data_IF_776238954014
#
_entry.id   IF_776238954014
#
_cell.length_a   1.000
_cell.length_b   1.000
_cell.length_c   1.000
_cell.angle_alpha   90.00
_cell.angle_beta   90.00
_cell.angle_gamma   90.00
#
_symmetry.space_group_name_H-M   'P 1'
#
loop_
_entity.id
_entity.type
_entity.pdbx_description
1 polymer ?
#
# COMPACT_ATOMS: atom_id res chain seq x y z
N UNK A 1 8.12 1.59 7.69
CA UNK A 1 6.84 2.21 7.27
C UNK A 1 7.61 3.69 6.57
N UNK A 2 7.21 4.24 5.45
CA UNK A 2 7.47 5.19 4.68
C UNK A 2 6.72 5.96 4.72
N UNK A 3 5.53 6.40 5.34
CA UNK A 3 4.59 6.94 5.06
C UNK A 3 3.43 7.09 3.97
N UNK A 4 3.22 7.82 3.18
CA UNK A 4 2.67 8.17 1.69
C UNK A 4 4.08 7.96 0.39
N UNK A 5 3.12 6.79 0.00
CA UNK A 5 4.12 6.42 -1.55
C UNK A 5 3.32 6.75 -2.55
N UNK A 6 3.82 6.67 -4.04
CA UNK A 6 3.31 6.67 -5.11
C UNK A 6 2.75 4.57 -5.36
N UNK A 7 1.78 4.98 -5.67
CA UNK A 7 1.03 2.97 -6.30
C UNK A 7 1.86 2.14 -6.89
N UNK A 8 3.01 3.22 -8.06
CA UNK A 8 3.89 2.41 -8.70
C UNK A 8 4.90 1.92 -8.12
N UNK A 9 5.44 2.24 -7.24
CA UNK A 9 6.68 2.54 -6.35
C UNK A 9 6.04 1.11 -5.26
N UNK A 10 5.17 1.31 -4.70
CA UNK A 10 4.21 0.69 -3.56
C UNK A 10 4.14 -0.93 -4.19
N UNK A 11 3.92 -0.85 -5.54
CA UNK A 11 3.64 -2.40 -6.16
C UNK A 11 5.34 -2.53 -6.78
N UNK A 12 6.32 -1.77 -7.35
CA UNK A 12 7.42 -2.39 -7.42
C UNK A 12 8.58 -3.07 -6.10
N UNK A 13 8.17 -1.92 -4.63
CA UNK A 13 9.10 -2.64 -3.57
C UNK A 13 8.23 -3.52 -2.90
N UNK A 14 6.87 -4.13 -3.28
CA UNK A 14 6.19 -4.78 -2.82
C UNK A 14 5.76 -4.75 -1.41
N UNK A 15 5.15 -3.14 -1.13
CA UNK A 15 4.94 -2.79 -0.15
C UNK A 15 3.64 -3.43 0.44
N UNK A 16 2.96 -4.31 1.52
CA UNK A 16 1.76 -5.12 1.79
C UNK A 16 0.97 -4.15 2.28
N UNK A 17 1.04 -2.63 2.88
CA UNK A 17 0.35 -2.28 3.78
C UNK A 17 -0.42 -1.22 2.73
N UNK A 18 0.00 -0.26 1.70
CA UNK A 18 -0.27 0.19 1.13
C UNK A 18 -1.42 -0.95 -0.27
N UNK A 19 -0.80 -1.94 -0.49
CA UNK A 19 -2.09 -3.08 -1.36
C UNK A 19 -3.29 -3.47 -0.25
N UNK A 20 -2.85 -3.48 1.02
CA UNK A 20 -4.13 -3.59 1.65
C UNK A 20 -5.26 -2.24 1.99
N UNK A 21 -4.49 -1.05 2.16
CA UNK A 21 -5.41 -0.16 2.45
C UNK A 21 -6.10 -0.30 0.47
N UNK A 22 -5.33 -0.25 -0.77
CA UNK A 22 -6.06 -0.84 -1.97
C UNK A 22 -6.95 -1.75 -1.84
N UNK A 23 -7.15 -2.87 -1.26
CA UNK A 23 -8.13 -3.47 -1.10
C UNK A 23 -9.10 -3.41 -0.55
N UNK A 24 -8.97 -2.50 0.59
CA UNK A 24 -9.76 -1.96 1.32
C UNK A 24 -10.52 -1.42 1.33
N UNK A 25 -10.23 -0.56 0.12
CA UNK A 25 -11.05 0.73 -1.10
C UNK A 25 -11.58 0.05 -1.74
N UNK A 26 -10.63 -0.89 -2.41
CA UNK A 26 -12.00 -1.21 -3.85
C UNK A 26 -12.85 -2.42 -3.57
N UNK A 27 -12.71 -3.46 -2.64
CA UNK A 27 -13.74 -4.11 -1.95
C UNK A 27 -13.36 -5.24 -2.16
N UNK A 28 -12.73 -6.15 -0.74
CA UNK A 28 -12.59 -7.70 -1.34
C UNK A 28 -13.52 -8.55 -1.65
N UNK A 29 -14.94 -8.13 -2.04
CA UNK A 29 -15.80 -8.81 -2.70
C UNK A 29 -15.38 -8.66 -4.66
N UNK A 30 -15.78 -7.57 -4.64
CA UNK A 30 -15.01 -7.36 -5.89
C UNK A 30 -13.49 -7.78 -6.40
N UNK A 31 -12.52 -7.55 -6.03
CA UNK A 31 -11.44 -8.18 -6.01
C UNK A 31 -11.65 -9.72 -6.51
N UNK A 32 -12.00 -10.31 -5.43
CA UNK A 32 -12.42 -11.49 -5.55
C UNK A 32 -13.04 -12.29 -6.31
N UNK A 33 -13.55 -11.48 -7.13
CA UNK A 33 -14.38 -11.66 -8.53
C UNK A 33 -14.33 -10.94 -9.50
N UNK A 34 -12.78 -10.41 -9.56
CA UNK A 34 -12.39 -10.04 -10.34
C UNK A 34 -11.19 -11.29 -11.02
N UNK A 35 -10.33 -11.77 -9.70
CA UNK A 35 -9.73 -12.49 -10.11
C UNK A 35 -10.48 -13.91 -10.79
N UNK A 36 -11.41 -14.32 -10.80
CA UNK A 36 -12.29 -15.41 -11.14
C UNK A 36 -12.74 -14.76 -12.54
N UNK A 37 -12.31 -13.51 -13.33
CA UNK A 37 -12.64 -12.70 -14.19
C UNK A 37 -11.17 -12.98 -15.28
N UNK A 38 -9.97 -13.40 -14.06
CA UNK A 38 -8.86 -13.44 -14.93
C UNK A 38 -8.38 -15.19 -14.92
N UNK A 39 -9.52 -15.44 -14.62
CA UNK A 39 -9.23 -17.05 -15.32
C UNK A 39 -8.87 -17.98 -13.63
N UNK A 40 -8.38 -17.52 -12.41
CA UNK A 40 -8.19 -18.50 -11.17
C UNK A 40 -9.44 -19.10 -10.83
N UNK A 41 -8.80 -20.75 -10.87
CA UNK A 41 -10.08 -21.44 -10.52
C UNK A 41 -10.16 -22.20 -9.22
N UNK A 42 -9.29 -21.22 -8.39
CA UNK A 42 -8.62 -21.70 -7.04
C UNK A 42 -9.46 -20.78 -5.50
N UNK A 43 -10.26 -19.93 -6.10
CA UNK A 43 -10.78 -19.21 -4.91
C UNK A 43 -12.30 -19.68 -5.24
N UNK A 44 -12.06 -20.71 -4.22
CA UNK A 44 -13.69 -21.72 -4.17
C UNK A 44 -14.43 -20.95 -3.14
N UNK A 45 -13.61 -20.27 -1.81
CA UNK A 45 -14.32 -20.12 -0.49
C UNK A 45 -15.17 -18.56 -0.92
N UNK A 46 -15.44 -18.32 0.00
CA UNK A 46 -16.58 -16.58 0.62
C UNK A 46 -15.20 -15.58 0.08
N UNK A 47 -15.44 -14.60 -0.07
CA UNK A 47 -15.06 -13.36 -0.27
C UNK A 47 -14.17 -12.94 1.68
N UNK A 48 -15.66 -13.50 2.09
CA UNK A 48 -15.58 -13.11 3.78
C UNK A 48 -14.57 -13.76 3.99
N UNK A 49 -13.88 -15.05 4.14
CA UNK A 49 -12.99 -16.35 4.26
C UNK A 49 -11.36 -15.66 3.79
N UNK A 50 -11.33 -15.12 2.72
CA UNK A 50 -10.01 -14.51 2.39
C UNK A 50 -9.50 -13.35 3.12
N UNK A 51 -10.37 -12.51 3.24
CA UNK A 51 -10.80 -11.22 3.96
C UNK A 51 -9.34 -10.40 3.04
N UNK A 52 -9.07 -9.22 3.92
CA UNK A 52 -7.70 -9.06 3.49
C UNK A 52 -6.55 -9.25 3.18
N UNK A 53 -6.41 -10.36 3.75
CA UNK A 53 -5.31 -11.01 2.91
C UNK A 53 -4.98 -11.62 1.77
N UNK A 54 -6.10 -11.80 0.90
CA UNK A 54 -6.75 -12.11 -0.22
C UNK A 54 -5.02 -11.23 -1.42
N UNK A 55 -5.09 -10.07 -0.90
CA UNK A 55 -4.19 -9.21 -1.95
C UNK A 55 -2.75 -9.39 -1.66
N UNK A 56 -2.37 -9.72 -0.10
CA UNK A 56 -1.03 -10.23 0.12
C UNK A 56 -0.22 -12.08 0.04
N UNK A 57 -1.51 -12.71 -0.50
CA UNK A 57 -0.85 -13.93 -0.61
C UNK A 57 -1.82 -15.19 -0.17
N UNK A 58 -2.65 -14.73 0.88
CA UNK A 58 -4.21 -14.98 1.64
C UNK A 58 -4.67 -16.31 0.67
N UNK A 59 -4.66 -16.31 -0.30
CA UNK A 59 -5.07 -17.66 -1.29
C UNK A 59 -4.07 -18.57 -2.16
N UNK A 60 -4.60 -19.85 -2.67
CA UNK A 60 -3.56 -20.46 -3.09
C UNK A 60 -4.05 -20.10 -4.54
N UNK A 61 -3.42 -20.78 -5.36
CA UNK A 61 -2.87 -20.51 -7.01
C UNK A 61 -1.97 -21.43 -7.96
N UNK A 62 -2.53 -22.13 -9.25
CA UNK A 62 -2.37 -22.62 -10.05
C UNK A 62 -0.67 -21.29 -10.63
N UNK A 63 0.35 -22.07 -10.65
CA UNK A 63 1.21 -21.30 -11.38
C UNK A 63 0.81 -21.12 -13.31
N UNK A 64 0.10 -22.23 -13.54
CA UNK A 64 0.29 -22.06 -15.02
C UNK A 64 -1.08 -20.97 -14.82
N UNK A 65 -2.09 -20.88 -14.28
CA UNK A 65 -2.95 -19.93 -14.11
C UNK A 65 -2.39 -18.80 -14.12
N UNK A 66 -1.47 -18.13 -12.88
CA UNK A 66 -0.66 -17.37 -13.08
C UNK A 66 0.15 -16.46 -13.66
N UNK A 67 0.79 -17.71 -14.63
CA UNK A 67 1.39 -17.29 -16.46
C UNK A 67 0.52 -17.23 -16.81
N UNK A 68 -1.14 -17.62 -16.71
CA UNK A 68 -1.86 -17.15 -18.02
C UNK A 68 -2.03 -15.61 -18.05
N UNK A 69 -2.71 -15.25 -16.63
CA UNK A 69 -2.72 -13.91 -16.46
C UNK A 69 -1.91 -13.08 -16.55
N UNK A 70 -0.55 -13.38 -16.22
CA UNK A 70 0.34 -12.29 -16.73
C UNK A 70 0.72 -12.29 -18.37
N UNK A 71 0.97 -13.57 -19.21
CA UNK A 71 0.18 -13.52 -20.75
C UNK A 71 -0.77 -12.76 -20.87
N UNK A 72 -1.63 -12.89 -20.28
CA UNK A 72 -3.26 -11.76 -20.83
C UNK A 72 -2.82 -10.87 -21.08
N UNK A 73 -1.91 -9.63 -19.32
CA UNK A 73 -1.62 -8.59 -19.43
C UNK A 73 -0.95 -8.08 -20.48
N UNK A 74 0.01 -8.88 -20.97
CA UNK A 74 0.56 -8.38 -22.25
C UNK A 74 0.36 -8.75 -23.33
N UNK A 75 -0.79 -9.59 -23.86
CA UNK A 75 -1.17 -9.74 -24.85
C UNK A 75 -2.18 -8.30 -24.91
N UNK A 76 -2.93 -8.15 -23.77
CA UNK A 76 -3.74 -6.68 -23.94
C UNK A 76 -3.11 -5.22 -24.12
N UNK A 77 -1.61 -5.20 -23.74
CA UNK A 77 -1.13 -3.87 -24.13
C UNK A 77 -0.53 -4.00 -25.77
N UNK A 78 -0.70 -5.54 -26.09
CA UNK A 78 0.06 -5.66 -27.59
C UNK A 78 -0.76 -5.70 -28.20
N UNK A 79 -2.37 -6.05 -28.19
CA UNK A 79 -3.38 -6.17 -28.84
C UNK A 79 -4.50 -4.88 -28.30
N UNK A 80 -4.73 -4.33 -28.33
CA UNK A 80 -5.29 -3.03 -27.34
C UNK A 80 -6.93 -2.97 -28.45
N UNK A 81 -6.38 -3.06 -29.56
CA UNK A 81 -7.74 -2.80 -30.35
C UNK A 81 -8.43 -4.41 -30.03
N UNK A 82 -8.02 -5.48 -29.48
CA UNK A 82 -9.04 -6.71 -29.26
C UNK A 82 -9.64 -7.07 -27.83
N UNK A 83 -11.11 -6.81 -27.85
CA UNK A 83 -11.99 -6.55 -26.71
C UNK A 83 -12.00 -8.05 -26.02
N UNK A 84 -11.68 -9.19 -26.53
CA UNK A 84 -11.86 -10.90 -26.54
C UNK A 84 -10.85 -11.30 -26.71
N UNK A 85 -10.22 -12.43 -25.71
CA UNK A 85 -9.51 -13.45 -26.15
C UNK A 85 -9.42 -14.27 -25.52
N UNK A 86 -8.70 -15.41 -26.01
CA UNK A 86 -8.64 -16.90 -25.57
C UNK A 86 -7.64 -16.50 -24.31
N UNK A 87 -8.38 -16.85 -22.41
CA UNK A 87 -7.11 -16.79 -21.64
C UNK A 87 -7.00 -18.09 -21.43
N UNK A 88 -6.47 -18.75 -22.23
CA UNK A 88 -5.42 -19.87 -21.94
C UNK A 88 -4.74 -20.17 -23.05
N UNK A 89 -3.87 -21.04 -22.05
CA UNK A 89 -2.45 -21.42 -23.05
C UNK A 89 -2.72 -22.66 -23.50
N UNK A 90 -2.57 -23.09 -24.87
CA UNK A 90 -2.77 -24.20 -25.29
C UNK A 90 -1.16 -24.72 -25.90
N UNK A 91 -1.31 -26.49 -25.35
CA UNK A 91 0.07 -26.80 -25.83
C UNK A 91 0.01 -27.02 -27.07
N UNK A 92 -0.73 -27.26 -28.07
CA UNK A 92 -1.23 -27.76 -29.34
C UNK A 92 -1.52 -26.55 -29.67
N UNK A 93 -2.10 -25.76 -31.03
CA UNK A 93 -2.62 -25.06 -31.22
C UNK A 93 -3.85 -25.67 -31.61
N UNK A 94 -5.30 -25.18 -31.37
CA UNK A 94 -6.38 -25.48 -31.03
C UNK A 94 -6.71 -24.15 -31.22
N UNK A 95 -7.99 -24.27 -31.77
CA UNK A 95 -9.10 -23.09 -31.94
C UNK A 95 -9.62 -22.88 -30.73
N UNK A 96 -9.72 -21.52 -30.53
CA UNK A 96 -10.32 -21.08 -28.87
C UNK A 96 -11.55 -21.83 -28.59
N UNK A 97 -11.91 -22.50 -28.39
CA UNK A 97 -13.21 -23.08 -27.35
C UNK A 97 -14.21 -22.23 -26.57
N UNK A 98 -12.88 -21.08 -25.93
CA UNK A 98 -13.95 -19.69 -25.51
C UNK A 98 -13.20 -18.65 -25.46
N UNK A 99 -13.96 -17.83 -26.00
CA UNK A 99 -13.68 -16.46 -26.03
C UNK A 99 -13.42 -15.41 -24.55
N UNK A 100 -13.14 -14.94 -24.24
CA UNK A 100 -13.60 -14.11 -22.60
C UNK A 100 -13.39 -12.34 -23.24
N UNK A 101 -14.09 -11.70 -22.65
CA UNK A 101 -13.35 -10.27 -22.32
C UNK A 101 -12.69 -9.78 -21.23
N UNK A 102 -11.56 -9.12 -22.09
CA UNK A 102 -10.46 -8.79 -21.03
C UNK A 102 -11.10 -7.99 -19.84
N UNK A 103 -10.52 -8.43 -18.53
CA UNK A 103 -11.03 -7.92 -17.37
C UNK A 103 -10.81 -6.48 -16.72
N UNK A 104 -9.77 -5.95 -17.79
CA UNK A 104 -8.67 -4.83 -17.50
C UNK A 104 -8.33 -4.11 -18.86
N UNK A 105 -8.48 -2.61 -18.66
CA UNK A 105 -8.44 -1.98 -20.41
C UNK A 105 -6.61 -1.68 -20.66
N UNK A 106 -6.67 -1.88 -21.70
CA UNK A 106 -5.30 -2.22 -22.21
C UNK A 106 -4.61 -0.47 -21.50
N UNK A 107 -4.55 0.37 -21.31
CA UNK A 107 -4.06 1.36 -20.44
C UNK A 107 -3.96 0.89 -18.84
N UNK A 108 -4.71 0.51 -18.22
CA UNK A 108 -4.74 -0.61 -16.64
C UNK A 108 -3.14 -1.31 -16.71
N UNK A 109 -3.72 -2.30 -18.19
CA UNK A 109 -2.30 -3.27 -18.18
C UNK A 109 -1.32 -2.63 -18.36
N UNK A 110 -0.93 -1.77 -19.27
CA UNK A 110 -0.10 -1.16 -19.58
C UNK A 110 0.68 -0.55 -18.66
N UNK A 111 0.04 0.39 -17.59
CA UNK A 111 0.64 1.08 -16.45
C UNK A 111 1.19 0.19 -15.52
N UNK A 112 -0.11 -1.15 -15.23
CA UNK A 112 1.01 -2.58 -13.97
C UNK A 112 2.04 -2.67 -14.70
N UNK A 113 2.33 -2.98 -15.99
CA UNK A 113 3.18 -4.17 -16.29
C UNK A 113 4.48 -3.24 -16.39
N UNK A 114 4.06 -1.48 -17.17
CA UNK A 114 5.44 -0.45 -16.81
C UNK A 114 5.76 -0.20 -15.15
N UNK A 115 4.77 -0.40 -14.07
CA UNK A 115 5.39 -0.33 -12.31
C UNK A 115 6.17 -1.51 -12.26
N UNK A 116 5.52 -2.79 -12.99
CA UNK A 116 6.68 -3.79 -12.75
C UNK A 116 7.94 -4.19 -13.50
N UNK A 117 8.42 -3.29 -14.15
CA UNK A 117 9.44 -2.81 -14.95
C UNK A 117 10.57 -2.27 -13.95
N UNK A 118 10.08 -1.35 -13.07
CA UNK A 118 11.00 -0.73 -12.24
C UNK A 118 11.33 -1.87 -10.58
N UNK A 119 10.46 -2.69 -10.56
CA UNK A 119 10.80 -3.97 -9.94
C UNK A 119 12.35 -3.97 -9.70
N UNK A 120 12.86 -3.90 -8.57
CA UNK A 120 14.72 -4.30 -8.16
C UNK A 120 15.03 -5.70 -8.03
N UNK A 121 16.09 -5.55 -9.29
CA UNK A 121 16.22 -7.01 -9.45
C UNK A 121 17.67 -7.77 -8.73
N UNK A 122 17.55 -8.75 -8.05
CA UNK A 122 18.46 -9.64 -7.71
C UNK A 122 20.15 -9.25 -7.77
N UNK A 123 20.83 -9.22 -6.74
CA UNK A 123 22.12 -8.59 -6.90
C UNK A 123 22.75 -9.37 -7.81
N UNK A 124 22.33 -10.21 -8.02
CA UNK A 124 23.05 -11.70 -9.27
C UNK A 124 22.93 -11.15 -10.63
N UNK A 125 22.13 -10.12 -10.58
CA UNK A 125 22.06 -9.66 -12.16
C UNK A 125 22.50 -8.42 -12.47
N UNK A 126 23.82 -8.19 -11.86
CA UNK A 126 24.59 -6.92 -12.11
C UNK A 126 24.47 -6.65 -13.40
N UNK A 127 24.36 -4.87 -13.34
CA UNK A 127 24.52 -4.18 -15.12
C UNK A 127 23.15 -4.04 -15.77
N UNK A 128 21.90 -5.05 -15.34
CA UNK A 128 20.73 -5.26 -15.96
C UNK A 128 19.84 -4.25 -16.79
N UNK A 129 20.76 -2.83 -15.66
CA UNK A 129 20.24 -1.35 -16.24
C UNK A 129 20.81 -0.72 -17.19
N UNK A 130 21.68 -1.14 -17.61
CA UNK A 130 23.04 -1.10 -18.99
C UNK A 130 22.49 -1.66 -20.01
N UNK A 131 22.17 -3.29 -19.63
CA UNK A 131 21.87 -4.51 -21.15
C UNK A 131 20.13 -4.27 -21.02
N UNK A 132 19.86 -5.10 -22.51
CA UNK A 132 18.52 -4.98 -22.66
C UNK A 132 16.68 -5.55 -21.78
N UNK A 133 17.46 -5.49 -20.31
CA UNK A 133 16.83 -6.14 -19.22
C UNK A 133 15.62 -5.33 -18.52
N UNK A 134 15.49 -3.87 -18.94
CA UNK A 134 14.33 -2.96 -18.69
C UNK A 134 13.25 -3.34 -19.34
N UNK A 135 12.89 -4.51 -20.60
CA UNK A 135 12.02 -4.98 -20.93
C UNK A 135 11.21 -6.01 -20.04
N UNK A 136 11.34 -6.87 -19.28
CA UNK A 136 10.81 -7.73 -18.65
C UNK A 136 9.88 -7.09 -16.97
N UNK A 137 8.96 -7.10 -17.45
CA UNK A 137 8.05 -6.44 -16.32
C UNK A 137 8.08 -8.08 -15.41
N UNK A 138 8.30 -7.83 -14.11
CA UNK A 138 8.23 -9.21 -13.29
C UNK A 138 7.69 -8.81 -11.61
N UNK A 139 7.19 -9.89 -11.39
CA UNK A 139 7.17 -9.73 -9.64
C UNK A 139 7.95 -11.36 -8.79
N UNK A 140 8.04 -11.09 -7.27
CA UNK A 140 8.21 -11.96 -6.76
C UNK A 140 6.82 -12.26 -5.77
N UNK A 141 6.98 -13.50 -5.59
CA UNK A 141 5.88 -13.74 -4.14
C UNK A 141 6.61 -14.76 -3.25
N UNK A 142 6.70 -14.83 -1.76
CA UNK A 142 6.95 -15.91 -0.75
C UNK A 142 5.72 -16.21 -0.02
N UNK A 143 5.41 -16.99 0.35
CA UNK A 143 4.61 -17.52 0.94
C UNK A 143 4.72 -17.54 2.47
N UNK A 144 3.58 -17.15 3.60
CA UNK A 144 3.82 -17.39 4.79
C UNK A 144 4.67 -18.54 5.05
N UNK A 145 5.60 -18.54 6.15
CA UNK A 145 6.77 -20.14 6.85
C UNK A 145 7.43 -20.33 5.63
N UNK A 146 7.74 -19.39 4.10
CA UNK A 146 8.66 -19.62 2.98
C UNK A 146 8.19 -21.52 2.73
N UNK A 147 7.15 -21.35 2.31
CA UNK A 147 6.97 -22.55 2.02
C UNK A 147 6.70 -22.63 0.14
N UNK A 148 6.67 -21.30 -0.36
CA UNK A 148 6.22 -21.18 -1.79
C UNK A 148 7.21 -19.95 -1.84
N UNK A 149 7.94 -19.66 -2.75
CA UNK A 149 8.61 -18.78 -3.99
C UNK A 149 8.36 -19.08 -4.86
N UNK A 150 7.85 -17.88 -5.71
CA UNK A 150 7.31 -17.39 -6.60
C UNK A 150 8.24 -16.24 -7.74
N UNK A 151 8.42 -16.26 -8.80
CA UNK A 151 8.91 -15.27 -9.55
C UNK A 151 8.14 -15.83 -11.10
N UNK A 152 7.29 -14.44 -11.18
CA UNK A 152 6.78 -14.36 -12.73
C UNK A 152 7.41 -13.53 -13.64
N UNK A 153 7.87 -13.29 -14.41
CA UNK A 153 8.04 -12.08 -15.61
C UNK A 153 7.50 -12.33 -17.10
N UNK A 154 7.27 -11.23 -17.53
CA UNK A 154 6.98 -11.23 -18.96
C UNK A 154 7.10 -10.00 -19.32
N UNK A 155 7.38 -10.63 -20.99
CA UNK A 155 7.70 -9.79 -21.98
C UNK A 155 6.60 -9.39 -23.17
N UNK A 156 6.65 -8.95 -24.57
CA UNK A 156 5.93 -8.78 -25.55
C UNK A 156 5.53 -10.10 -25.83
N UNK A 157 6.82 -10.87 -26.03
CA UNK A 157 6.96 -12.45 -26.62
C UNK A 157 6.98 -13.68 -25.81
N UNK A 158 7.48 -13.60 -24.08
CA UNK A 158 7.30 -14.64 -23.45
C UNK A 158 6.59 -13.99 -21.90
N UNK A 159 6.15 -15.46 -21.22
CA UNK A 159 6.00 -15.45 -19.88
C UNK A 159 6.73 -16.21 -19.49
N UNK A 160 7.62 -16.40 -18.48
CA UNK A 160 8.09 -17.28 -17.67
C UNK A 160 7.55 -17.37 -15.90
N UNK A 161 7.44 -18.42 -15.88
CA UNK A 161 6.80 -18.18 -14.20
C UNK A 161 7.68 -19.13 -13.86
N UNK A 162 8.18 -19.44 -12.16
CA UNK A 162 8.91 -19.95 -11.21
C UNK A 162 8.22 -20.35 -10.18
N UNK A 163 8.25 -21.44 -9.83
CA UNK A 163 7.95 -21.87 -8.19
C UNK A 163 8.66 -22.73 -7.33
N UNK A 164 9.45 -22.27 -6.27
CA UNK A 164 10.18 -23.09 -5.87
C UNK A 164 9.74 -23.61 -4.47
N UNK A 165 9.33 -24.85 -3.61
CA UNK A 165 8.80 -25.42 -2.88
C UNK A 165 9.09 -26.45 -2.83
N UNK A 166 8.28 -27.32 -1.28
CA UNK A 166 7.90 -28.35 -1.54
C UNK A 166 6.37 -28.73 -1.74
N UNK A 167 6.48 -30.53 -2.42
CA UNK A 167 5.49 -30.69 -2.39
C UNK A 167 4.37 -31.04 -1.90
N UNK A 168 4.97 -31.38 -0.19
CA UNK A 168 3.85 -31.41 0.76
C UNK A 168 3.49 -30.14 1.88
N UNK A 169 4.34 -29.25 1.33
CA UNK A 169 4.30 -28.01 1.53
C UNK A 169 5.06 -27.48 3.16
N UNK A 170 5.90 -28.34 3.26
CA UNK A 170 6.95 -27.85 4.26
C UNK A 170 7.80 -26.80 4.04
N UNK A 171 7.61 -25.79 5.04
CA UNK A 171 8.39 -24.98 5.10
C UNK A 171 9.92 -24.89 5.32
N UNK A 172 11.03 -24.00 3.96
CA UNK A 172 12.43 -24.14 4.74
C UNK A 172 12.89 -22.74 4.38
N UNK A 173 13.54 -22.22 6.28
CA UNK A 173 13.86 -21.23 6.60
C UNK A 173 14.60 -20.20 4.81
N UNK A 174 14.27 -19.30 4.45
CA UNK A 174 15.40 -18.85 3.91
C UNK A 174 14.65 -18.63 2.28
N UNK A 175 13.38 -19.58 1.89
CA UNK A 175 13.06 -19.96 0.51
C UNK A 175 12.12 -18.46 0.31
N UNK A 176 13.04 -17.53 -0.25
CA UNK A 176 12.06 -16.35 -0.58
C UNK A 176 12.53 -16.56 -1.97
N UNK A 177 11.26 -15.68 -2.94
CA UNK A 177 10.85 -15.54 -4.37
C UNK A 177 12.31 -14.81 -4.80
N UNK A 178 12.85 -13.71 -4.35
CA UNK A 178 14.02 -13.03 -4.87
C UNK A 178 14.96 -14.17 -4.81
N UNK A 179 15.27 -14.79 -3.85
CA UNK A 179 16.61 -15.81 -4.17
C UNK A 179 16.19 -16.98 -4.73
N UNK A 180 15.38 -17.74 -4.57
CA UNK A 180 15.31 -18.72 -4.96
C UNK A 180 14.69 -19.34 -6.62
N UNK A 181 13.42 -18.02 -6.95
CA UNK A 181 12.71 -18.63 -7.87
C UNK A 181 13.20 -17.37 -9.16
N UNK A 182 13.67 -15.88 -8.61
CA UNK A 182 13.53 -15.13 -9.36
C UNK A 182 15.06 -15.25 -10.09
N UNK A 183 16.49 -16.00 -9.58
CA UNK A 183 17.52 -16.18 -10.93
C UNK A 183 17.14 -16.87 -11.69
N UNK A 184 16.51 -18.16 -11.45
CA UNK A 184 15.99 -19.27 -12.30
C UNK A 184 15.07 -18.35 -13.48
N UNK A 185 14.57 -17.61 -13.50
CA UNK A 185 13.66 -16.86 -14.18
C UNK A 185 14.40 -16.25 -15.04
N UNK A 186 15.53 -15.30 -14.58
CA UNK A 186 15.99 -14.12 -15.50
C UNK A 186 17.21 -15.69 -16.06
N UNK A 187 17.24 -16.64 -15.53
CA UNK A 187 18.76 -17.68 -16.40
C UNK A 187 17.78 -17.94 -17.75
N UNK A 188 16.24 -18.35 -17.69
CA UNK A 188 15.75 -18.94 -18.70
C UNK A 188 15.99 -17.32 -19.77
N UNK A 189 15.36 -16.28 -18.99
CA UNK A 189 15.25 -15.14 -19.91
C UNK A 189 16.67 -14.94 -20.56
N UNK A 190 17.19 -15.21 -20.12
CA UNK A 190 19.00 -14.92 -20.74
C UNK A 190 19.21 -15.96 -21.61
N UNK A 191 18.33 -16.62 -22.54
CA UNK A 191 18.61 -17.53 -23.21
C UNK A 191 17.48 -17.48 -24.57
N UNK A 192 16.93 -16.54 -24.22
CA UNK A 192 15.64 -16.10 -25.09
C UNK A 192 16.16 -14.78 -25.92
N UNK A 193 15.35 -14.60 -26.94
CA UNK A 193 15.77 -13.40 -28.01
C UNK A 193 14.82 -12.61 -27.33
N UNK A 194 15.06 -11.49 -26.73
CA UNK A 194 13.69 -10.56 -26.56
C UNK A 194 14.18 -9.37 -27.61
N UNK A 195 13.05 -9.24 -28.23
CA UNK A 195 13.35 -8.04 -29.29
C UNK A 195 12.49 -7.02 -28.87
N UNK A 196 11.64 -7.21 -28.29
CA UNK A 196 10.75 -5.70 -28.15
C UNK A 196 10.22 -5.67 -27.11
N UNK A 197 9.64 -4.29 -26.69
CA UNK A 197 9.30 -3.73 -25.86
C UNK A 197 7.72 -3.31 -25.93
N UNK A 198 7.01 -3.12 -24.40
CA UNK A 198 5.85 -3.09 -24.18
C UNK A 198 5.65 -1.55 -24.66
N UNK A 199 4.86 -1.07 -26.12
CA UNK A 199 4.61 0.10 -26.29
C UNK A 199 3.27 0.38 -25.74
N UNK A 200 3.56 1.88 -25.53
CA UNK A 200 1.85 2.64 -24.95
C UNK A 200 1.14 2.62 -25.97
N UNK A 201 -0.30 1.84 -25.27
CA UNK A 201 -1.22 1.34 -26.51
C UNK A 201 -1.87 2.69 -26.62
N UNK A 202 -2.16 2.81 -27.87
CA UNK A 202 -3.37 3.91 -28.57
C UNK A 202 -4.68 4.32 -27.96
N UNK A 203 -4.79 5.58 -28.41
CA UNK A 203 -6.47 5.96 -27.91
C UNK A 203 -6.76 6.06 -26.10
N UNK A 204 -7.45 5.88 -25.78
CA UNK A 204 -8.40 6.00 -23.99
C UNK A 204 -7.56 6.63 -23.37
N UNK A 205 -6.71 7.57 -23.74
CA UNK A 205 -5.81 8.57 -22.53
C UNK A 205 -6.39 9.90 -22.53
N UNK A 206 -6.61 10.63 -21.64
CA UNK A 206 -6.76 11.89 -21.27
C UNK A 206 -5.93 12.48 -20.78
N UNK A 207 -5.39 13.28 -20.65
CA UNK A 207 -4.56 14.67 -19.61
C UNK A 207 -5.53 15.47 -18.93
N UNK A 208 -4.62 15.08 -17.80
CA UNK A 208 -5.50 15.90 -16.47
C UNK A 208 -4.41 16.33 -15.70
N UNK A 209 -4.88 17.80 -14.95
CA UNK A 209 -3.39 18.05 -13.59
C UNK A 209 -3.94 16.99 -12.46
N UNK A 210 -2.88 16.72 -12.36
CA UNK A 210 -2.44 15.76 -10.79
C UNK A 210 -2.00 16.73 -9.79
N UNK A 211 -2.33 16.51 -8.88
CA UNK A 211 -1.66 17.95 -7.42
C UNK A 211 0.21 16.88 -7.39
N UNK A 212 1.05 17.88 -7.16
CA UNK A 212 2.59 17.29 -7.35
C UNK A 212 2.81 16.71 -6.28
N UNK A 213 2.56 16.83 -5.34
CA UNK A 213 2.61 16.52 -3.80
C UNK A 213 2.08 14.44 -3.66
N UNK A 214 0.35 14.71 -4.18
CA UNK A 214 0.10 13.71 -3.83
C UNK A 214 -0.43 13.07 -4.51
N UNK A 215 -0.05 13.24 -6.27
CA UNK A 215 -0.67 12.78 -7.22
C UNK A 215 -2.65 12.27 -7.31
N UNK A 216 -3.28 12.81 -6.83
CA UNK A 216 -4.26 12.93 -6.99
C UNK A 216 -5.19 14.03 -7.91
N UNK A 217 -6.17 13.96 -8.34
CA UNK A 217 -6.31 14.61 -9.37
C UNK A 217 -6.47 16.56 -8.49
N UNK A 218 -5.93 17.32 -9.00
CA UNK A 218 -5.81 18.66 -8.49
C UNK A 218 -7.02 19.17 -7.95
N UNK A 219 -7.73 19.74 -6.33
CA UNK A 219 -7.63 20.10 -6.04
C UNK A 219 -8.31 21.59 -6.13
N UNK A 220 -9.03 22.71 -5.76
CA UNK A 220 -9.18 24.30 -5.22
C UNK A 220 -7.68 24.63 -4.33
N UNK A 221 -7.79 24.12 -3.52
CA UNK A 221 -6.08 23.71 -2.83
C UNK A 221 -4.69 23.76 -3.19
N UNK A 222 -4.82 23.14 -4.01
CA UNK A 222 -3.56 22.69 -4.76
C UNK A 222 -2.87 23.79 -5.28
N UNK A 223 -1.53 24.09 -4.42
CA UNK A 223 -0.66 25.00 -4.81
C UNK A 223 0.13 24.96 -6.38
N UNK A 224 0.26 23.47 -6.43
CA UNK A 224 1.26 22.96 -7.74
C UNK A 224 0.82 21.94 -8.47
N UNK A 225 0.59 21.79 -9.58
CA UNK A 225 0.54 20.84 -10.24
C UNK A 225 1.23 20.39 -11.33
N UNK A 226 1.01 18.67 -11.93
CA UNK A 226 1.61 18.47 -13.00
C UNK A 226 0.62 17.86 -13.94
N UNK A 227 1.41 17.88 -15.44
CA UNK A 227 0.22 17.30 -16.53
C UNK A 227 0.58 16.18 -16.41
N UNK A 228 -0.51 14.91 -16.45
CA UNK A 228 -0.14 13.47 -16.37
C UNK A 228 -1.44 13.04 -17.23
N UNK A 229 -0.97 12.36 -17.83
CA UNK A 229 -1.79 11.24 -18.95
C UNK A 229 -2.12 10.11 -18.33
N UNK A 230 -3.64 9.91 -18.18
CA UNK A 230 -4.06 9.03 -17.60
C UNK A 230 -4.84 7.97 -17.92
N UNK A 231 -5.41 6.59 -18.11
CA UNK A 231 -6.64 6.27 -18.80
C UNK A 231 -7.98 7.35 -18.94
N UNK A 232 -8.50 7.18 -19.59
CA UNK A 232 -9.52 8.10 -19.68
C UNK A 232 -10.67 7.08 -19.04
N UNK A 233 -10.94 6.37 -18.39
CA UNK A 233 -11.63 5.60 -17.00
C UNK A 233 -11.30 5.80 -15.81
N UNK A 234 -10.13 6.74 -15.63
CA UNK A 234 -9.80 7.77 -14.27
C UNK A 234 -10.34 8.97 -14.73
N UNK A 235 -10.36 9.94 -15.54
CA UNK A 235 -10.42 11.19 -15.39
C UNK A 235 -11.54 11.68 -14.59
N UNK A 236 -12.83 10.32 -13.76
CA UNK A 236 -13.39 11.36 -12.81
C UNK A 236 -12.40 10.44 -11.20
N UNK A 237 -11.67 10.20 -11.03
CA UNK A 237 -11.01 9.85 -10.11
C UNK A 237 -11.08 10.80 -8.87
N UNK A 238 -10.31 10.36 -7.49
CA UNK A 238 -10.71 11.29 -6.54
C UNK A 238 -9.59 12.46 -6.53
N UNK A 239 -10.14 13.81 -6.32
CA UNK A 239 -9.18 14.95 -5.94
C UNK A 239 -8.58 15.37 -4.43
N UNK A 240 -7.59 15.87 -4.64
CA UNK A 240 -6.63 15.75 -3.61
C UNK A 240 -7.55 16.38 -2.31
N UNK A 241 -7.27 15.10 -1.48
CA UNK A 241 -7.99 15.50 0.03
C UNK A 241 -6.99 16.37 1.29
N UNK A 242 -5.79 16.03 0.39
CA UNK A 242 -4.46 16.91 1.54
C UNK A 242 -4.68 18.05 1.83
N UNK A 243 -4.56 19.26 0.70
CA UNK A 243 -4.56 20.65 0.46
C UNK A 243 -5.79 21.03 1.14
N UNK A 244 -5.65 21.76 2.36
CA UNK A 244 -6.74 22.54 3.00
C UNK A 244 -5.84 24.25 2.73
N UNK A 245 -6.93 25.14 3.02
CA UNK A 245 -6.51 26.47 3.39
C UNK A 245 -6.62 26.48 4.74
N UNK A 246 -5.72 26.86 5.72
CA UNK A 246 -5.42 27.06 7.32
C UNK A 246 -5.27 28.79 7.18
N UNK A 247 -5.49 29.13 8.47
CA UNK A 247 -5.81 30.72 8.63
C UNK A 247 -4.58 30.82 9.71
N UNK A 248 -3.96 31.49 9.52
CA UNK A 248 -2.40 31.65 10.73
C UNK A 248 -2.62 32.88 10.99
N UNK A 249 -2.03 33.46 12.46
CA UNK A 249 -1.70 34.51 13.00
C UNK A 249 -0.54 35.34 12.12
N UNK A 250 -0.35 36.37 12.25
CA UNK A 250 0.39 37.53 11.26
C UNK A 250 1.71 36.95 11.12
N UNK A 251 2.13 36.27 12.03
CA UNK A 251 3.67 35.84 11.91
C UNK A 251 3.75 34.27 11.22
N UNK A 252 2.58 33.88 11.08
CA UNK A 252 2.59 32.08 10.65
C UNK A 252 2.87 31.54 11.77
N UNK A 253 3.03 31.82 13.36
CA UNK A 253 3.37 30.68 13.84
C UNK A 253 2.24 29.90 14.61
N UNK A 254 1.36 30.35 13.88
CA UNK A 254 -0.22 29.63 15.07
C UNK A 254 -1.31 29.87 13.69
N UNK A 255 -1.91 28.34 13.82
CA UNK A 255 -3.33 28.21 13.59
C UNK A 255 -4.27 29.44 14.25
N UNK A 256 -5.17 30.12 13.85
CA UNK A 256 -5.93 30.93 14.26
C UNK A 256 -7.46 30.79 13.26
N UNK A 257 -8.39 31.06 14.43
CA UNK A 257 -9.61 31.50 13.38
C UNK A 257 -10.30 32.52 13.72
N UNK A 258 -11.60 33.02 13.38
CA UNK A 258 -12.30 34.49 13.21
C UNK A 258 -12.95 34.52 15.25
N UNK A 259 -13.10 33.63 15.89
CA UNK A 259 -13.15 33.52 17.50
C UNK A 259 -11.93 34.44 18.07
N UNK A 260 -11.38 33.88 17.76
CA UNK A 260 -9.89 34.54 18.71
C UNK A 260 -8.73 35.48 18.11
N UNK A 261 -9.49 35.89 16.99
CA UNK A 261 -8.26 36.39 15.97
C UNK A 261 -9.07 37.41 15.03
N UNK A 262 -8.55 38.48 15.05
CA UNK A 262 -8.99 39.83 13.86
C UNK A 262 -9.04 39.17 11.93
N UNK A 263 -9.99 38.76 11.74
CA UNK A 263 -9.87 38.10 10.05
C UNK A 263 -8.86 39.50 9.39
N UNK A 264 -9.36 40.31 9.49
CA UNK A 264 -7.89 41.59 8.76
C UNK A 264 -6.62 41.74 8.83
N UNK A 265 -5.70 40.48 10.16
CA UNK A 265 -4.66 40.22 10.21
C UNK A 265 -4.62 39.19 9.85
N UNK A 266 -5.15 37.94 9.79
CA UNK A 266 -5.49 36.54 9.22
C UNK A 266 -4.32 36.20 8.34
N UNK A 267 -3.47 35.67 7.84
CA UNK A 267 -2.80 35.17 6.96
C UNK A 267 -3.49 33.49 6.31
N UNK A 268 -3.83 33.80 5.20
CA UNK A 268 -4.49 32.57 4.49
C UNK A 268 -3.29 31.78 3.65
N UNK A 269 -3.44 30.24 4.19
CA UNK A 269 -2.58 29.73 3.24
C UNK A 269 -2.87 28.62 2.70
N UNK A 270 -2.21 27.95 1.94
CA UNK A 270 -2.66 26.48 1.10
C UNK A 270 -1.65 25.47 1.82
N UNK A 271 -2.33 24.43 2.59
CA UNK A 271 -1.30 23.87 3.34
C UNK A 271 -1.22 22.39 2.64
N UNK A 272 -0.32 21.41 2.73
CA UNK A 272 -0.10 20.14 2.19
C UNK A 272 -0.23 19.09 3.52
N UNK A 273 -1.49 18.74 3.85
CA UNK A 273 -1.55 18.36 5.34
C UNK A 273 -2.28 16.66 5.23
N UNK A 274 -1.21 16.42 5.53
CA UNK A 274 -1.36 14.24 6.08
C UNK A 274 -1.90 14.17 7.13
N UNK A 275 -2.23 13.04 7.21
CA UNK A 275 -3.31 12.33 8.46
C UNK A 275 -1.63 12.08 9.28
N UNK A 276 -1.98 12.37 10.71
CA UNK A 276 -0.79 12.01 11.90
C UNK A 276 0.26 11.09 11.72
N UNK A 277 -0.37 9.42 11.44
CA UNK A 277 0.29 8.54 10.99
C UNK A 277 1.25 8.94 9.96
N UNK A 278 0.61 9.12 8.48
CA UNK A 278 1.50 9.45 7.60
C UNK A 278 2.39 10.52 7.45
N UNK A 279 1.66 11.46 8.32
CA UNK A 279 2.86 12.75 8.87
C UNK A 279 4.14 12.56 9.21
N UNK A 280 4.03 11.46 10.32
CA UNK A 280 5.08 11.16 10.98
C UNK A 280 6.06 10.41 10.34
N UNK A 281 5.25 8.93 9.69
CA UNK A 281 6.37 8.35 8.44
C UNK A 281 7.34 9.54 7.22
N UNK A 282 6.70 10.22 7.08
CA UNK A 282 6.76 10.72 5.66
C UNK A 282 7.86 11.80 5.88
N UNK A 283 7.79 12.49 6.98
CA UNK A 283 8.45 13.62 7.57
C UNK A 283 10.05 13.42 7.42
N UNK A 284 10.03 11.64 8.01
CA UNK A 284 11.46 10.97 7.97
C UNK A 284 12.20 11.19 6.90
N UNK A 285 11.53 10.82 5.64
CA UNK A 285 12.11 10.76 4.34
C UNK A 285 11.87 11.79 3.54
N UNK A 286 11.37 13.19 4.17
CA UNK A 286 10.68 14.28 3.73
C UNK A 286 10.96 15.78 4.74
N UNK A 287 12.43 15.87 4.88
CA UNK A 287 12.64 16.81 5.87
C UNK A 287 12.08 18.18 5.63
N UNK A 288 11.81 18.60 4.30
CA UNK A 288 11.47 19.77 3.92
C UNK A 288 9.64 19.80 3.85
N UNK A 289 9.05 18.53 4.60
CA UNK A 289 7.53 18.12 4.93
C UNK A 289 6.90 19.40 6.26
N UNK A 290 6.35 19.91 5.61
CA UNK A 290 6.02 21.09 7.03
C UNK A 290 4.37 20.44 7.80
N UNK A 291 4.66 20.17 9.11
CA UNK A 291 3.50 20.28 10.04
C UNK A 291 2.84 21.62 10.43
N UNK A 292 1.52 21.24 10.40
CA UNK A 292 0.62 22.26 10.66
C UNK A 292 0.90 22.82 12.07
N UNK A 293 1.18 24.36 12.22
CA UNK A 293 1.40 24.90 13.27
C UNK A 293 0.45 24.59 14.65
N UNK A 294 0.51 24.64 15.87
CA UNK A 294 -0.44 24.56 16.45
C UNK A 294 -1.57 25.97 16.60
N UNK A 295 -2.49 25.68 17.33
CA UNK A 295 -3.93 26.46 17.73
C UNK A 295 -3.26 27.66 18.56
N UNK A 296 -3.42 29.02 18.23
CA UNK A 296 -2.80 30.04 18.95
C UNK A 296 -3.85 29.62 20.10
N UNK A 297 -3.34 29.66 21.87
CA UNK A 297 -3.97 29.36 23.20
C UNK A 297 -5.02 30.65 23.34
N UNK A 298 -6.39 29.60 23.55
CA UNK A 298 -7.41 30.49 23.14
C UNK A 298 -8.63 30.27 21.99
N UNK A 299 -7.93 30.18 20.72
CA UNK A 299 -8.67 29.37 19.57
C UNK A 299 -9.07 28.17 20.02
N UNK A 300 -10.32 27.18 19.82
CA UNK A 300 -10.69 26.85 19.18
C UNK A 300 -10.00 25.43 18.33
N UNK A 301 -10.03 24.45 18.10
CA UNK A 301 -10.00 23.88 16.91
C UNK A 301 -11.31 23.12 16.59
N UNK A 302 -11.85 23.86 15.62
CA UNK A 302 -12.86 23.75 15.05
C UNK A 302 -13.11 22.08 14.33
N UNK A 303 -11.75 21.56 14.32
CA UNK A 303 -11.68 20.07 13.31
C UNK A 303 -11.30 18.69 13.90
N UNK A 304 -11.33 19.14 15.39
CA UNK A 304 -10.74 18.12 16.22
C UNK A 304 -10.08 17.04 15.78
N UNK A 305 -8.58 17.93 14.88
CA UNK A 305 -7.80 17.50 14.23
C UNK A 305 -6.55 17.51 14.90
N UNK A 306 -6.71 16.15 15.63
CA UNK A 306 -5.75 16.05 16.59
C UNK A 306 -4.17 16.04 15.90
N UNK A 307 -3.46 16.55 16.75
CA UNK A 307 -1.59 16.15 15.84
C UNK A 307 -1.25 14.82 15.82
N UNK A 308 -1.81 14.12 16.63
CA UNK A 308 -1.63 12.66 17.09
C UNK A 308 -2.44 11.36 16.87
N UNK A 309 -2.32 9.91 16.34
CA UNK A 309 -2.97 9.07 16.45
C UNK A 309 -2.24 7.73 16.93
N UNK A 310 -3.21 6.30 17.35
CA UNK A 310 -2.10 5.40 17.34
C UNK A 310 -2.14 4.44 15.83
N UNK A 311 -0.40 4.41 16.34
CA UNK A 311 0.00 3.69 15.50
C UNK A 311 -0.47 2.12 15.39
N UNK A 312 -0.12 1.93 16.86
CA UNK A 312 -0.70 0.36 17.49
C UNK A 312 -1.17 0.78 19.01
N UNK A 313 -2.68 0.13 19.62
CA UNK A 313 -3.40 -0.65 18.55
C UNK A 313 -4.36 -0.10 17.75
N UNK A 314 -5.00 -0.73 16.77
CA UNK A 314 -5.98 -0.14 15.98
C UNK A 314 -7.34 -0.41 16.73
N UNK A 315 -8.14 0.41 16.31
CA UNK A 315 -9.58 0.14 16.85
C UNK A 315 -9.92 -1.12 17.13
N UNK A 316 -10.84 -1.74 18.26
CA UNK A 316 -10.87 -3.20 18.25
C UNK A 316 -9.99 -4.45 17.98
N UNK A 317 -8.73 -3.93 18.33
CA UNK A 317 -7.26 -5.09 17.75
C UNK A 317 -8.05 -6.23 18.85
N UNK A 318 -7.96 -7.25 18.20
CA UNK A 318 -7.73 -8.43 19.13
C UNK A 318 -5.67 -8.87 19.41
N UNK A 319 -5.19 -8.76 20.14
CA UNK A 319 -3.86 -9.05 20.92
C UNK A 319 -3.85 -10.09 21.15
N UNK A 320 -3.10 -11.41 20.60
CA UNK A 320 -2.47 -12.75 21.45
C UNK A 320 -1.19 -12.30 21.91
N UNK A 321 -0.82 -12.90 23.25
CA UNK A 321 -0.46 -12.36 23.68
C UNK A 321 0.59 -14.11 24.11
N UNK A 322 1.98 -14.43 23.00
CA UNK A 322 2.12 -15.29 23.20
C UNK A 322 3.15 -15.31 24.80
N UNK A 323 3.11 -16.18 25.31
CA UNK A 323 4.19 -16.90 26.13
C UNK A 323 5.37 -17.38 25.59
N UNK A 324 6.34 -16.83 26.65
CA UNK A 324 8.07 -17.20 26.43
C UNK A 324 8.14 -18.76 26.76
N UNK A 325 9.25 -19.14 26.48
CA UNK A 325 10.02 -20.10 26.52
C UNK A 325 10.09 -20.45 28.49
N UNK A 326 9.97 -19.40 29.69
CA UNK A 326 9.87 -19.24 30.58
C UNK A 326 8.14 -18.76 31.27
N UNK A 327 7.03 -19.17 30.52
CA UNK A 327 5.89 -18.94 30.81
C UNK A 327 5.34 -17.44 30.98
N UNK A 328 6.13 -16.34 31.19
CA UNK A 328 6.03 -14.70 31.24
C UNK A 328 5.40 -14.54 30.11
N UNK A 329 4.02 -13.82 30.51
CA UNK A 329 3.58 -13.29 29.11
C UNK A 329 4.76 -12.14 28.72
N UNK A 330 4.60 -12.33 27.01
CA UNK A 330 5.08 -10.85 26.93
C UNK A 330 4.50 -9.55 26.86
N UNK A 331 5.41 -8.34 26.57
CA UNK A 331 4.76 -6.94 26.59
C UNK A 331 4.15 -6.83 25.22
N UNK A 332 2.92 -5.72 25.64
CA UNK A 332 2.53 -5.05 24.49
C UNK A 332 2.87 -3.78 23.95
N UNK A 333 3.69 -3.53 23.48
CA UNK A 333 4.31 -1.92 22.73
C UNK A 333 3.03 -1.27 22.17
N UNK A 334 2.64 -0.12 22.36
CA UNK A 334 1.81 1.02 22.52
C UNK A 334 2.45 1.84 21.28
N UNK A 335 1.97 2.56 20.17
CA UNK A 335 2.87 3.19 19.86
C UNK A 335 1.79 4.65 19.14
N UNK A 336 2.21 5.79 19.48
CA UNK A 336 1.77 7.12 18.70
C UNK A 336 2.37 7.31 17.85
N UNK A 337 1.81 8.04 16.78
CA UNK A 337 2.44 8.87 15.86
C UNK A 337 1.74 10.44 16.34
N UNK A 338 2.82 11.57 16.76
CA UNK A 338 2.87 12.72 16.96
C UNK A 338 3.57 13.40 15.62
N UNK A 339 2.72 14.57 15.37
CA UNK A 339 3.70 15.59 15.04
C UNK A 339 4.22 16.97 15.61
N UNK A 340 4.61 16.16 16.63
CA UNK A 340 4.83 17.53 17.68
C UNK A 340 5.61 16.53 18.81
N UNK A 341 7.24 15.52 18.45
CA UNK A 341 6.79 14.17 19.32
C UNK A 341 7.81 14.95 20.59
N UNK A 342 8.29 16.13 20.43
CA UNK A 342 8.74 16.74 22.18
C UNK A 342 8.01 17.13 22.39
N UNK A 343 6.69 17.14 22.27
CA UNK A 343 5.88 17.36 23.70
C UNK A 343 5.34 16.25 24.12
N UNK A 344 4.66 16.12 25.45
CA UNK A 344 4.65 14.86 26.54
C UNK A 344 3.20 14.65 26.37
N UNK A 345 3.13 13.35 25.93
CA UNK A 345 1.69 12.17 25.69
C UNK A 345 1.85 11.46 27.37
N UNK A 346 0.57 11.69 28.10
CA UNK A 346 0.03 10.81 29.35
C UNK A 346 -1.04 10.09 28.92
N UNK A 347 -0.08 8.73 29.35
CA UNK A 347 -0.83 7.10 28.86
C UNK A 347 -1.88 6.76 30.44
N UNK A 348 -3.21 6.35 29.88
CA UNK A 348 -3.97 5.61 30.56
C UNK A 348 -4.45 4.00 30.15
N UNK A 349 -4.39 3.74 30.83
CA UNK A 349 -4.93 2.07 30.58
C UNK A 349 -6.27 2.05 31.99
N UNK A 350 -7.34 1.94 30.70
CA UNK A 350 -8.56 1.80 31.90
C UNK A 350 -9.06 2.68 32.16
N UNK A 351 -8.30 3.80 32.14
CA UNK A 351 -8.69 5.12 33.18
C UNK A 351 -7.63 5.05 34.41
N UNK A 352 -6.79 4.26 34.29
CA UNK A 352 -6.01 4.71 35.85
C UNK A 352 -4.29 4.84 34.54
N UNK A 353 -3.57 5.46 35.12
CA UNK A 353 -2.22 6.05 34.82
C UNK A 353 -1.64 5.21 34.77
N UNK A 354 -0.76 5.27 33.45
CA UNK A 354 0.65 4.12 33.14
C UNK A 354 1.37 4.80 33.00
N UNK A 355 1.97 6.01 32.62
CA UNK A 355 3.34 6.70 32.14
C UNK A 355 3.10 7.59 31.09
N UNK A 356 4.07 8.50 30.62
CA UNK A 356 4.25 10.12 29.94
C UNK A 356 5.63 9.07 29.03
N UNK A 357 5.51 9.59 28.00
CA UNK A 357 6.11 9.72 26.73
C UNK A 357 7.06 10.66 26.27
N UNK A 358 7.69 10.95 25.74
CA UNK A 358 8.21 12.25 25.09
C UNK A 358 9.03 11.98 23.92
N UNK A 359 9.24 12.63 22.83
CA UNK A 359 10.28 12.39 21.83
C UNK A 359 10.01 10.94 21.03
N UNK A 360 9.96 9.59 22.04
CA UNK A 360 9.12 8.76 21.10
C UNK A 360 7.97 8.11 21.78
N UNK A 361 6.88 8.51 21.68
CA UNK A 361 5.83 7.79 22.26
C UNK A 361 5.58 6.49 21.98
N UNK A 362 6.61 5.51 22.35
CA UNK A 362 5.86 4.01 22.73
C UNK A 362 6.33 3.60 24.16
N UNK A 363 4.99 3.02 24.69
CA UNK A 363 5.19 2.19 25.92
C UNK A 363 4.64 0.60 25.75
N UNK A 364 5.39 -0.05 26.18
CA UNK A 364 5.05 -1.09 26.89
C UNK A 364 4.54 -1.44 27.86
N UNK A 365 3.44 -2.41 27.98
CA UNK A 365 2.75 -2.60 29.10
C UNK A 365 2.22 -4.48 29.18
N UNK A 366 1.78 -4.79 30.09
CA UNK A 366 1.30 -5.91 30.16
C UNK A 366 0.07 -5.90 30.67
N UNK A 367 -1.10 -5.56 29.99
CA UNK A 367 -2.62 -5.87 29.72
C UNK A 367 -2.71 -7.26 30.64
N UNK A 368 -3.91 -7.23 31.40
CA UNK A 368 -4.19 -8.62 31.75
C UNK A 368 -5.68 -9.02 30.40
N UNK A 369 -6.01 -10.62 30.48
CA UNK A 369 -6.92 -10.63 29.41
C UNK A 369 -8.18 -10.15 29.73
N UNK A 370 -8.63 -10.17 28.62
CA UNK A 370 -9.91 -9.01 28.66
C UNK A 370 -9.93 -8.44 27.27
N UNK A 371 -10.95 -7.37 27.76
CA UNK A 371 -11.51 -6.05 27.02
C UNK A 371 -10.96 -4.74 27.50
N UNK A 372 -9.85 -4.24 27.05
CA UNK A 372 -9.46 -2.80 27.61
C UNK A 372 -9.64 -1.54 27.07
N UNK A 373 -9.20 -0.06 27.24
CA UNK A 373 -9.33 1.15 27.04
C UNK A 373 -8.21 1.46 26.84
N UNK A 374 -6.96 1.75 25.89
CA UNK A 374 -6.51 3.11 25.99
C UNK A 374 -6.58 4.36 25.75
N UNK A 375 -6.21 4.88 26.46
CA UNK A 375 -6.23 6.73 26.28
C UNK A 375 -5.01 7.25 26.72
N UNK A 376 -4.69 8.16 25.21
CA UNK A 376 -3.81 9.01 25.36
C UNK A 376 -4.11 10.40 25.75
N UNK A 377 -3.29 11.31 26.26
CA UNK A 377 -3.87 12.98 26.11
C UNK A 377 -2.38 13.86 26.27
N UNK A 378 -2.70 14.87 25.49
CA UNK A 378 -1.42 15.54 25.75
C UNK A 378 -1.77 16.65 26.61
N UNK A 379 -0.22 17.60 26.57
CA UNK A 379 -0.65 18.77 27.62
C UNK A 379 -1.78 19.92 27.42
N UNK A 380 -2.51 19.88 26.31
CA UNK A 380 -3.23 20.62 25.96
C UNK A 380 -4.56 20.10 26.32
N UNK A 381 -4.48 18.86 27.09
CA UNK A 381 -5.79 18.28 27.17
C UNK A 381 -6.69 17.58 25.82
N UNK A 382 -6.23 17.63 24.92
CA UNK A 382 -6.63 17.00 23.50
C UNK A 382 -6.49 15.22 24.29
N UNK A 383 -7.92 14.11 23.49
CA UNK A 383 -7.28 12.99 23.87
C UNK A 383 -8.06 12.34 22.98
N UNK A 384 -7.40 10.97 22.69
CA UNK A 384 -7.51 9.91 22.01
C UNK A 384 -8.01 8.34 23.06
N UNK A 385 -8.41 7.72 22.31
CA UNK A 385 -8.85 6.23 22.57
C UNK A 385 -8.89 5.13 21.91
N UNK A 386 -8.67 4.08 22.26
CA UNK A 386 -8.76 2.91 21.13
C UNK A 386 -9.20 1.66 22.35
N UNK A 387 -10.23 0.88 21.86
CA UNK A 387 -10.79 -0.66 22.36
C UNK A 387 -9.51 -1.50 21.80
N UNK A 388 -9.37 -2.43 22.35
CA UNK A 388 -8.93 -3.49 22.36
C UNK A 388 -9.11 -5.08 23.36
N UNK A 389 -8.63 -5.93 22.97
CA UNK A 389 -8.87 -6.93 23.36
C UNK A 389 -7.78 -8.11 23.37
N UNK A 390 -7.06 -8.20 24.68
CA UNK A 390 -6.02 -9.63 24.85
C UNK A 390 -6.97 -10.74 24.74
N UNK A 391 -6.29 -11.51 24.37
CA UNK A 391 -6.67 -13.00 24.15
C UNK A 391 -5.76 -13.72 24.17
N UNK A 392 -6.07 -14.59 25.43
CA UNK A 392 -4.89 -15.56 25.72
C UNK A 392 -5.20 -16.84 24.36
N UNK A 393 -3.61 -17.58 24.60
CA UNK A 393 -3.72 -18.85 23.68
C UNK A 393 -4.35 -19.80 24.62
N UNK A 394 -5.60 -20.46 24.62
CA UNK A 394 -5.90 -21.96 24.99
C UNK A 394 -4.84 -22.93 24.17
#
# INVERSE_FOLDING_TARGET
YSGAVPADEALAKSLNIPAVHMLESYSVPKFHHKLKEFGFTTFNETPKHYGLSLIVGGGEVKLWELAESYRNLAFRVSKPEQDVFDPKIHYIKRESEKEMKFPVSAQSAYLTLKALQDVARPESETGWQVYSGKNIAWKTGTSHGFRDAWSVGVTPEYVVAVWVGNADGEGRPGIVGVKAAAPVMFDIFGRLKLNSKFEKPKGNWTEVKTCKESGFLVGGNCSQFVRTEIPASAENGPVCPYHQKVHLDKTGSFQVNNDCYPVSEMMTQKWFVLPPIEAFYYHKIHPEYRTLPTYMKGCANPGNQLGFDFVYPKNFTRIYLPKDFSENQQLVVFEIAYTQPEKSLFWYLDGKYVGTTQNIHKLALQPESGRHRVTVSDTEGNRIQKLFTIVNKE
#
